data_IF_745771952045
#
_entry.id   IF_745771952045
#
_cell.length_a   1.000
_cell.length_b   1.000
_cell.length_c   1.000
_cell.angle_alpha   90.00
_cell.angle_beta   90.00
_cell.angle_gamma   90.00
#
_symmetry.space_group_name_H-M   'P 1'
#
loop_
_entity.id
_entity.type
_entity.pdbx_description
1 polymer ?
#
# COMPACT_ATOMS: atom_id res chain seq x y z
N UNK A 1 -3.09 4.35 -0.90
CA UNK A 1 -2.87 4.19 0.76
C UNK A 1 -3.98 3.82 1.75
N UNK A 2 -3.62 2.89 2.28
CA UNK A 2 -4.78 2.16 3.16
C UNK A 2 -4.92 3.05 4.39
N UNK A 3 -6.44 3.22 4.66
CA UNK A 3 -7.12 4.21 5.73
C UNK A 3 -6.43 4.24 6.64
N UNK A 4 -5.87 5.78 7.72
CA UNK A 4 -5.81 6.04 8.90
C UNK A 4 -6.92 5.63 9.93
N UNK A 5 -7.09 4.31 10.32
CA UNK A 5 -7.81 4.22 11.27
C UNK A 5 -7.48 3.93 12.98
N UNK A 6 -7.44 4.51 14.07
CA UNK A 6 -6.97 4.41 15.31
C UNK A 6 -8.73 3.66 16.01
N UNK A 7 -8.26 2.48 16.41
CA UNK A 7 -9.34 1.57 16.99
C UNK A 7 -9.00 0.67 18.12
N UNK A 8 -9.88 0.52 19.01
CA UNK A 8 -10.11 -0.24 19.61
C UNK A 8 -9.69 -1.56 19.21
N UNK A 9 -8.31 -2.61 20.05
CA UNK A 9 -8.19 -3.79 18.87
C UNK A 9 -8.04 -4.69 20.72
N UNK A 10 -8.12 -6.24 20.24
CA UNK A 10 -8.30 -7.74 21.40
C UNK A 10 -6.68 -8.04 21.03
N UNK A 11 -6.11 -7.50 22.42
CA UNK A 11 -4.54 -8.09 22.26
C UNK A 11 -4.47 -9.30 22.21
N UNK A 12 -3.49 -10.08 22.09
CA UNK A 12 -2.82 -11.06 22.57
C UNK A 12 -1.25 -11.36 22.87
N UNK A 13 -1.50 -11.29 24.39
CA UNK A 13 -0.10 -10.75 24.58
C UNK A 13 1.25 -11.88 24.53
N UNK A 14 2.23 -12.27 23.54
CA UNK A 14 3.77 -12.97 23.30
C UNK A 14 4.63 -12.19 24.42
N UNK A 15 5.34 -13.42 24.96
CA UNK A 15 7.13 -13.49 25.20
C UNK A 15 7.26 -12.74 24.45
N UNK A 16 8.24 -11.83 24.76
CA UNK A 16 9.68 -11.17 24.23
C UNK A 16 10.64 -12.13 24.13
N UNK A 17 11.29 -13.02 22.94
CA UNK A 17 12.27 -13.76 23.06
C UNK A 17 13.69 -13.28 23.04
N UNK A 18 13.52 -12.02 23.38
CA UNK A 18 15.43 -11.36 23.02
C UNK A 18 15.17 -10.18 24.23
N UNK A 19 14.05 -10.45 25.83
CA UNK A 19 13.84 -9.05 26.69
C UNK A 19 13.03 -9.37 27.95
N UNK A 20 13.89 -9.22 28.93
CA UNK A 20 13.01 -9.64 30.13
C UNK A 20 12.08 -8.63 30.59
N UNK A 21 11.90 -7.53 29.99
CA UNK A 21 11.29 -6.37 30.83
C UNK A 21 9.99 -5.47 29.15
N UNK A 22 10.23 -6.39 28.08
CA UNK A 22 9.38 -6.42 27.23
C UNK A 22 8.73 -7.23 26.86
N UNK A 23 7.62 -7.25 26.32
CA UNK A 23 6.62 -8.46 25.37
C UNK A 23 6.04 -7.32 24.24
N UNK A 24 5.42 -8.67 23.56
CA UNK A 24 4.51 -8.44 22.21
C UNK A 24 3.39 -8.49 22.11
N UNK A 25 2.68 -6.84 22.29
CA UNK A 25 1.11 -7.40 22.06
C UNK A 25 1.00 -7.33 20.41
N UNK A 26 0.13 -8.58 20.07
CA UNK A 26 -0.39 -8.77 18.86
C UNK A 26 -1.57 -8.01 18.69
N UNK A 27 -1.99 -7.29 17.73
CA UNK A 27 -3.15 -6.98 17.05
C UNK A 27 -3.63 -7.08 15.50
N UNK A 28 -4.40 -7.87 15.90
CA UNK A 28 -4.52 -8.67 14.09
C UNK A 28 -3.24 -9.44 13.92
N UNK A 29 -1.97 -9.35 12.87
CA UNK A 29 -0.91 -10.38 12.30
C UNK A 29 -0.27 -8.67 12.61
N UNK A 30 -0.08 -7.55 13.12
CA UNK A 30 0.75 -6.77 13.59
C UNK A 30 1.27 -6.73 15.17
N UNK A 31 2.05 -6.94 15.64
CA UNK A 31 3.11 -6.70 16.98
C UNK A 31 3.75 -5.34 16.89
N UNK A 32 3.15 -5.11 18.43
CA UNK A 32 3.99 -3.51 18.87
C UNK A 32 4.47 -4.41 20.21
N UNK A 33 5.91 -4.15 20.36
CA UNK A 33 6.44 -3.97 21.76
C UNK A 33 5.45 -3.03 22.75
N UNK A 34 5.65 -3.91 24.01
CA UNK A 34 5.08 -3.20 25.29
C UNK A 34 5.59 -3.43 26.25
N UNK A 35 5.71 -2.57 27.62
CA UNK A 35 6.20 -3.16 28.51
C UNK A 35 5.56 -4.16 29.13
N UNK A 36 6.76 -5.32 29.58
CA UNK A 36 6.07 -6.58 30.06
C UNK A 36 5.11 -6.23 31.36
N UNK A 37 3.99 -7.08 31.39
CA UNK A 37 2.68 -7.13 32.54
C UNK A 37 1.83 -5.76 32.20
N UNK A 38 2.07 -4.73 31.12
CA UNK A 38 1.24 -3.90 31.02
C UNK A 38 -0.10 -4.17 30.55
N UNK A 39 -0.27 -5.17 29.94
CA UNK A 39 -1.51 -5.71 29.47
C UNK A 39 -1.34 -7.28 29.62
N UNK A 40 -2.76 -7.43 29.26
CA UNK A 40 -3.29 -9.53 29.61
C UNK A 40 -3.79 -10.06 28.25
N UNK A 41 -3.31 -11.20 27.73
CA UNK A 41 -4.10 -11.89 26.52
C UNK A 41 -5.84 -12.09 26.72
N UNK A 42 -6.57 -11.19 25.83
CA UNK A 42 -7.80 -10.84 25.78
C UNK A 42 -8.30 -9.17 26.61
N UNK A 43 -7.18 -8.77 26.85
CA UNK A 43 -7.16 -7.26 27.40
C UNK A 43 -7.71 -6.46 25.53
N UNK A 44 -8.43 -5.13 25.72
CA UNK A 44 -8.51 -4.40 24.49
C UNK A 44 -7.74 -3.10 25.10
N UNK A 45 -7.47 -2.60 23.99
CA UNK A 45 -6.59 -1.51 23.83
C UNK A 45 -6.50 -0.65 22.69
N UNK A 46 -6.45 0.77 22.21
CA UNK A 46 -6.72 1.62 21.53
C UNK A 46 -5.15 0.94 20.34
N UNK A 47 -5.07 0.96 19.22
CA UNK A 47 -3.93 0.38 18.42
C UNK A 47 -3.71 1.90 17.52
N UNK A 48 -2.33 2.81 17.64
CA UNK A 48 -2.38 3.19 16.65
C UNK A 48 -1.64 2.88 15.76
N UNK A 49 -1.59 3.50 14.26
CA UNK A 49 -1.14 2.50 13.59
C UNK A 49 0.08 3.13 12.55
N UNK A 50 1.28 2.79 11.74
CA UNK A 50 2.19 3.47 11.30
C UNK A 50 1.54 4.73 10.61
N UNK A 51 2.66 5.44 10.43
CA UNK A 51 2.35 6.69 9.68
C UNK A 51 1.28 7.68 10.58
N UNK A 52 0.82 7.05 11.51
CA UNK A 52 0.40 8.58 12.17
C UNK A 52 0.97 9.51 12.51
N UNK A 53 0.72 10.83 12.58
CA UNK A 53 1.31 11.76 13.41
C UNK A 53 0.37 11.95 14.83
N UNK A 54 1.59 11.99 16.14
CA UNK A 54 0.64 12.30 16.93
C UNK A 54 0.44 13.59 17.70
N UNK A 55 -0.38 14.27 18.66
CA UNK A 55 -0.09 15.53 19.01
C UNK A 55 0.93 15.03 20.44
N UNK A 56 1.76 16.48 20.99
CA UNK A 56 2.51 16.19 21.79
C UNK A 56 2.37 15.74 23.25
N UNK A 57 0.90 16.30 23.42
CA UNK A 57 0.20 15.66 24.78
C UNK A 57 0.36 14.11 24.89
N UNK A 58 -0.12 13.99 23.97
CA UNK A 58 -0.60 12.43 23.83
C UNK A 58 0.90 11.81 24.02
N UNK A 59 1.93 12.02 23.11
CA UNK A 59 3.36 11.74 23.26
C UNK A 59 4.05 11.41 24.54
N UNK A 60 3.84 12.75 25.53
CA UNK A 60 4.41 12.81 26.51
C UNK A 60 3.39 11.83 27.91
N UNK A 61 2.03 11.35 27.37
CA UNK A 61 1.12 10.61 28.00
C UNK A 61 1.17 9.40 28.12
N UNK A 62 2.23 8.77 26.47
CA UNK A 62 2.98 7.66 26.32
C UNK A 62 4.37 7.32 26.37
N UNK A 63 4.65 8.48 27.36
CA UNK A 63 6.48 8.65 28.02
C UNK A 63 7.05 8.39 26.21
N UNK A 64 6.49 8.92 25.10
CA UNK A 64 7.53 8.54 23.92
C UNK A 64 8.16 10.30 23.35
N UNK A 65 8.21 11.19 24.37
CA UNK A 65 8.87 12.00 24.21
C UNK A 65 10.08 12.24 23.46
N UNK A 66 10.90 12.27 22.10
CA UNK A 66 11.77 12.23 21.62
C UNK A 66 12.27 10.70 21.46
N UNK A 67 11.13 9.95 21.01
CA UNK A 67 11.29 8.76 20.32
C UNK A 67 10.44 8.21 18.94
N UNK A 68 9.77 9.12 18.69
CA UNK A 68 9.29 8.67 17.45
C UNK A 68 10.17 9.53 16.08
N UNK A 69 9.54 8.81 14.84
CA UNK A 69 10.43 9.35 14.06
C UNK A 69 9.85 11.20 13.51
N UNK A 70 11.03 11.43 12.23
CA UNK A 70 10.28 13.10 11.76
C UNK A 70 11.24 14.09 12.50
N UNK A 71 11.21 15.10 12.08
CA UNK A 71 11.68 16.30 12.86
C UNK A 71 11.09 16.72 14.00
N UNK A 72 10.49 16.92 14.38
CA UNK A 72 9.36 16.67 14.99
C UNK A 72 9.05 15.58 16.41
N UNK A 73 9.60 14.39 16.65
CA UNK A 73 9.45 13.25 16.79
C UNK A 73 8.16 13.18 17.01
N UNK A 74 7.29 13.07 16.41
CA UNK A 74 6.13 13.07 16.03
C UNK A 74 5.19 12.06 15.46
N UNK A 75 6.15 11.50 14.62
CA UNK A 75 5.47 10.22 13.51
C UNK A 75 5.60 9.07 14.04
N UNK A 76 4.98 7.68 14.05
CA UNK A 76 5.41 6.92 14.45
C UNK A 76 5.58 6.18 13.18
N UNK A 77 6.89 5.06 13.41
CA UNK A 77 6.84 4.11 12.10
C UNK A 77 7.26 2.69 12.71
N UNK A 78 7.52 1.47 11.95
CA UNK A 78 7.79 0.47 12.24
C UNK A 78 9.41 0.51 13.03
N UNK A 79 9.48 -0.34 13.69
CA UNK A 79 11.14 0.06 14.71
C UNK A 79 11.16 -1.66 14.81
N UNK A 80 12.97 -1.74 15.10
CA UNK A 80 13.16 -3.13 15.56
C UNK A 80 13.31 -2.68 16.80
N UNK A 81 12.79 -3.31 18.19
CA UNK A 81 13.33 -3.59 19.35
C UNK A 81 14.09 -4.98 19.20
N UNK A 82 15.39 -4.74 20.05
CA UNK A 82 16.17 -5.85 20.92
C UNK A 82 15.77 -7.31 19.44
N UNK A 83 15.76 -6.82 18.14
CA UNK A 83 15.23 -7.89 16.71
C UNK A 83 13.87 -8.05 16.54
N UNK A 84 12.71 -7.69 17.26
CA UNK A 84 11.62 -8.15 16.91
C UNK A 84 11.14 -7.16 16.10
N UNK A 85 10.57 -7.05 15.43
CA UNK A 85 9.47 -6.07 14.55
C UNK A 85 8.39 -5.41 15.21
N UNK A 86 7.83 -4.14 16.13
CA UNK A 86 7.39 -3.39 16.55
C UNK A 86 6.57 -2.49 15.20
N UNK A 87 5.29 -2.86 15.34
CA UNK A 87 4.54 -1.78 14.32
C UNK A 87 3.08 -1.30 15.12
N UNK A 88 3.00 0.09 14.81
CA UNK A 88 2.25 0.73 15.30
C UNK A 88 2.34 0.98 16.95
N UNK A 89 1.52 1.09 17.76
CA UNK A 89 1.87 1.56 19.39
C UNK A 89 0.22 0.84 20.21
N UNK A 90 0.73 0.51 20.84
CA UNK A 90 -0.74 0.10 21.88
C UNK A 90 -0.57 0.83 22.95
N UNK A 91 -2.07 1.28 23.16
CA UNK A 91 -1.87 2.35 24.13
C UNK A 91 -3.62 2.39 25.19
N UNK A 92 -4.05 2.97 26.05
CA UNK A 92 -5.06 3.24 26.96
C UNK A 92 -5.05 4.46 27.25
N UNK A 93 -5.13 5.68 26.41
CA UNK A 93 -4.90 7.06 26.79
C UNK A 93 -6.23 7.51 27.60
N UNK A 94 -5.79 8.40 28.11
CA UNK A 94 -6.95 8.74 29.71
C UNK A 94 -8.33 9.49 28.11
N UNK A 95 -7.77 10.09 27.39
CA UNK A 95 -9.29 10.67 26.44
C UNK A 95 -10.25 8.94 26.04
N UNK A 96 -9.56 7.48 26.41
CA UNK A 96 -10.31 6.81 26.45
C UNK A 96 -10.78 6.09 27.97
N UNK A 97 -10.38 6.94 29.00
CA UNK A 97 -10.68 5.83 29.95
C UNK A 97 -11.87 5.35 30.66
N UNK A 98 -12.93 6.34 30.33
CA UNK A 98 -14.37 5.85 30.55
C UNK A 98 -14.91 5.34 29.46
N UNK A 99 -14.41 5.13 28.04
CA UNK A 99 -14.74 4.02 26.82
C UNK A 99 -14.71 2.80 26.95
N UNK A 100 -15.90 2.09 27.08
CA UNK A 100 -15.56 1.12 26.63
C UNK A 100 -15.39 -0.08 25.25
N UNK A 101 -14.27 -0.28 25.66
CA UNK A 101 -13.21 -0.48 24.42
C UNK A 101 -13.59 -1.87 23.66
N UNK A 102 -14.21 -2.91 24.35
CA UNK A 102 -14.98 -3.84 23.75
C UNK A 102 -15.97 -3.78 23.02
N UNK A 103 -16.77 -3.17 23.51
CA UNK A 103 -17.92 -2.17 22.98
C UNK A 103 -17.45 -2.30 21.26
N UNK A 104 -16.46 -0.75 21.73
CA UNK A 104 -16.11 0.20 20.45
C UNK A 104 -14.77 -0.57 19.62
N UNK A 105 -14.60 -1.68 19.94
CA UNK A 105 -14.01 -2.37 18.79
C UNK A 105 -14.67 -3.27 18.08
N UNK A 106 -15.73 -3.39 18.41
CA UNK A 106 -17.36 -4.53 17.88
C UNK A 106 -18.30 -3.37 16.71
N UNK A 107 -18.01 -2.11 16.67
CA UNK A 107 -18.63 -1.11 16.13
C UNK A 107 -17.43 -0.64 15.57
N UNK A 108 -16.15 -0.67 15.32
CA UNK A 108 -14.92 -0.17 14.35
C UNK A 108 -14.55 0.77 14.91
N UNK A 109 -15.10 1.67 16.08
CA UNK A 109 -15.01 3.25 16.63
C UNK A 109 -13.54 4.09 16.06
N UNK A 110 -13.38 4.24 15.21
CA UNK A 110 -12.20 5.26 15.04
C UNK A 110 -11.95 6.28 15.92
N UNK A 111 -10.99 6.48 16.48
CA UNK A 111 -10.63 7.54 17.48
C UNK A 111 -9.67 8.18 17.19
N UNK A 112 -9.21 8.17 16.00
CA UNK A 112 -8.05 9.36 15.07
C UNK A 112 -8.78 10.92 15.51
N UNK A 113 -9.86 11.44 15.48
CA UNK A 113 -10.53 12.44 15.81
C UNK A 113 -10.24 12.90 17.54
N UNK A 114 -10.71 12.06 18.20
CA UNK A 114 -10.94 12.44 19.64
C UNK A 114 -9.13 12.44 20.14
N UNK A 115 -8.63 11.61 19.39
CA UNK A 115 -7.23 11.34 19.77
C UNK A 115 -6.17 12.71 19.25
N UNK A 116 -6.85 13.32 18.28
CA UNK A 116 -6.22 14.27 17.39
C UNK A 116 -4.85 13.31 16.49
N UNK A 117 -4.87 12.41 16.34
CA UNK A 117 -4.06 11.32 15.48
C UNK A 117 -4.46 11.83 13.87
N UNK A 118 -3.27 12.21 13.34
CA UNK A 118 -3.21 12.45 11.83
C UNK A 118 -2.13 11.76 10.93
N UNK A 119 -2.87 11.50 9.50
CA UNK A 119 -2.08 10.58 9.05
C UNK A 119 -0.89 11.49 8.53
N UNK A 120 0.53 11.45 8.72
CA UNK A 120 1.40 12.21 7.73
C UNK A 120 1.46 11.78 6.18
N UNK A 121 1.88 12.61 5.20
CA UNK A 121 1.63 12.86 4.13
C UNK A 121 2.86 13.48 3.41
N UNK A 122 3.84 12.24 2.76
CA UNK A 122 5.38 12.97 2.85
C UNK A 122 5.09 13.89 1.36
N UNK A 123 5.99 15.17 1.17
CA UNK A 123 5.84 16.10 0.39
C UNK A 123 5.54 15.54 -0.92
N UNK A 124 5.34 15.94 -1.94
CA UNK A 124 4.94 15.11 -3.87
C UNK A 124 6.51 15.89 -4.35
N UNK A 125 7.16 15.03 -5.01
CA UNK A 125 8.16 15.84 -5.69
C UNK A 125 7.72 16.60 -7.45
N UNK A 126 8.72 17.62 -7.66
CA UNK A 126 8.54 18.80 -8.16
C UNK A 126 8.22 17.57 -9.74
N UNK A 127 8.71 16.57 -10.22
CA UNK A 127 8.01 15.89 -11.47
C UNK A 127 7.68 14.58 -10.91
N UNK A 128 6.48 14.51 -10.19
CA UNK A 128 5.60 13.48 -9.80
C UNK A 128 4.50 14.46 -9.61
N UNK A 129 4.42 16.31 -9.81
CA UNK A 129 3.39 17.31 -9.92
C UNK A 129 3.58 17.57 -11.76
N UNK A 130 2.20 18.64 -11.50
CA UNK A 130 2.30 19.01 -12.98
C UNK A 130 0.93 19.60 -12.82
N UNK A 131 0.86 20.44 -14.24
CA UNK A 131 -0.75 20.70 -14.52
C UNK A 131 -1.63 19.87 -14.50
N UNK A 132 -2.83 19.71 -14.19
CA UNK A 132 -3.93 19.17 -14.03
C UNK A 132 -5.24 19.80 -15.03
N UNK A 133 -6.04 18.58 -15.33
CA UNK A 133 -7.28 18.64 -16.00
C UNK A 133 -8.47 17.97 -15.37
N UNK A 134 -9.54 18.48 -15.68
CA UNK A 134 -10.61 17.95 -15.20
C UNK A 134 -10.68 16.13 -15.74
N UNK A 135 -10.91 15.29 -15.05
CA UNK A 135 -11.05 13.66 -15.73
C UNK A 135 -12.03 12.93 -15.16
N UNK A 136 -13.40 13.11 -15.29
CA UNK A 136 -14.40 12.59 -14.35
C UNK A 136 -14.71 11.52 -14.51
N UNK A 137 -14.03 10.69 -16.04
CA UNK A 137 -14.37 9.28 -16.34
C UNK A 137 -13.00 8.78 -16.45
N UNK A 138 -11.64 9.28 -15.90
CA UNK A 138 -10.67 8.29 -15.70
C UNK A 138 -10.92 6.95 -14.58
N UNK A 139 -10.47 6.10 -15.12
CA UNK A 139 -11.07 4.75 -14.59
C UNK A 139 -9.73 4.70 -13.33
N UNK A 140 -10.51 4.78 -11.72
CA UNK A 140 -9.81 5.19 -10.85
C UNK A 140 -9.11 3.71 -10.81
N UNK A 141 -7.98 3.18 -10.16
CA UNK A 141 -7.14 2.15 -9.69
C UNK A 141 -7.63 2.37 -7.76
N UNK A 142 -8.06 0.68 -7.18
CA UNK A 142 -8.60 1.03 -5.59
C UNK A 142 -6.99 0.98 -5.10
N UNK A 143 -7.90 1.88 -3.44
CA UNK A 143 -7.20 1.39 -2.51
C UNK A 143 -6.66 0.10 -1.99
N UNK A 144 -5.57 -0.22 -1.30
CA UNK A 144 -5.55 -1.57 -0.86
C UNK A 144 -5.34 -1.78 0.29
N UNK A 145 -5.77 -2.19 1.08
CA UNK A 145 -6.00 -2.62 2.50
C UNK A 145 -4.43 -3.59 3.14
N UNK A 146 -3.98 -3.23 3.96
CA UNK A 146 -3.20 -4.37 4.27
C UNK A 146 -3.43 -5.60 5.04
N UNK A 147 -2.66 -6.93 4.45
CA UNK A 147 -3.72 -8.29 5.06
C UNK A 147 -3.33 -8.67 6.61
N UNK A 148 -2.39 -7.63 7.31
CA UNK A 148 -2.22 -7.52 8.52
C UNK A 148 -3.18 -7.01 9.03
N UNK A 149 -4.31 -6.22 9.15
CA UNK A 149 -5.49 -5.61 9.22
C UNK A 149 -6.46 -6.74 9.36
N UNK A 150 -6.66 -7.07 7.56
CA UNK A 150 -7.91 -7.87 7.43
C UNK A 150 -7.15 -9.07 6.96
N UNK A 151 -7.20 -9.86 7.74
CA UNK A 151 -6.73 -11.83 7.71
C UNK A 151 -8.06 -12.29 6.68
N UNK A 152 -9.10 -11.92 7.27
CA UNK A 152 -10.15 -13.23 6.58
C UNK A 152 -10.55 -12.11 5.48
N UNK A 153 -9.83 -11.60 4.90
CA UNK A 153 -9.94 -11.24 3.18
C UNK A 153 -10.06 -12.31 2.39
N UNK A 154 -9.40 -13.66 2.87
CA UNK A 154 -9.29 -14.88 2.20
C UNK A 154 -9.55 -15.92 2.86
N UNK A 155 -10.17 -16.68 2.26
CA UNK A 155 -10.39 -18.15 3.39
C UNK A 155 -8.87 -18.80 2.95
N UNK A 156 -8.70 -19.80 4.42
CA UNK A 156 -7.71 -20.63 4.05
C UNK A 156 -7.87 -21.48 2.79
N UNK A 157 -6.87 -21.66 2.05
CA UNK A 157 -6.48 -22.70 0.88
C UNK A 157 -7.56 -22.24 -0.01
N UNK A 158 -8.14 -20.73 -0.37
CA UNK A 158 -8.55 -19.69 -1.52
C UNK A 158 -7.46 -20.16 -2.60
N UNK A 159 -7.84 -20.59 -3.74
CA UNK A 159 -6.76 -20.24 -5.05
C UNK A 159 -6.42 -18.63 -5.20
N UNK A 160 -5.22 -17.93 -4.48
CA UNK A 160 -4.42 -16.82 -4.93
C UNK A 160 -3.55 -16.23 -5.55
N UNK A 161 -3.31 -15.42 -6.15
CA UNK A 161 -2.36 -15.15 -6.86
C UNK A 161 -1.48 -13.84 -5.95
N UNK A 162 0.10 -14.45 -5.95
CA UNK A 162 0.78 -13.52 -4.59
C UNK A 162 1.92 -12.85 -5.37
N UNK A 163 1.78 -11.02 -6.30
CA UNK A 163 2.68 -10.66 -7.19
C UNK A 163 3.83 -9.74 -6.03
N UNK A 164 5.03 -9.30 -6.60
CA UNK A 164 5.95 -8.60 -5.88
C UNK A 164 5.42 -7.43 -6.06
N UNK A 165 5.24 -6.41 -4.73
CA UNK A 165 4.95 -5.42 -4.51
C UNK A 165 6.23 -4.15 -4.86
N UNK A 166 6.11 -3.77 -5.93
CA UNK A 166 7.19 -3.04 -6.38
C UNK A 166 6.98 -1.60 -5.46
N UNK A 167 8.10 -0.84 -5.11
CA UNK A 167 8.10 0.81 -4.57
C UNK A 167 8.54 1.83 -5.64
N UNK A 168 7.39 2.50 -6.09
CA UNK A 168 7.81 3.66 -7.14
C UNK A 168 6.34 4.66 -6.47
N UNK A 169 5.86 5.08 -8.05
CA UNK A 169 4.65 6.07 -8.01
C UNK A 169 3.52 4.58 -8.86
N UNK A 170 2.13 4.79 -8.57
CA UNK A 170 1.25 4.23 -8.86
C UNK A 170 1.01 5.16 -10.11
N UNK A 171 0.85 4.77 -11.38
CA UNK A 171 0.66 4.96 -12.74
C UNK A 171 -0.70 4.89 -13.16
N UNK A 172 -1.88 5.69 -13.43
CA UNK A 172 -2.61 5.40 -13.70
C UNK A 172 -3.09 5.72 -15.08
N UNK A 173 -2.87 4.78 -16.41
CA UNK A 173 -3.29 5.58 -17.60
C UNK A 173 -5.18 4.88 -18.09
N UNK A 174 -5.68 5.89 -18.64
CA UNK A 174 -7.05 5.66 -19.06
C UNK A 174 -7.07 6.22 -20.89
N UNK A 175 -7.37 4.95 -21.35
CA UNK A 175 -8.13 5.28 -23.01
C UNK A 175 -9.53 5.65 -22.79
N UNK A 176 -9.56 6.32 -23.95
CA UNK A 176 -11.09 6.39 -24.40
C UNK A 176 -11.07 6.07 -25.16
N UNK A 177 -11.82 4.72 -26.27
CA UNK A 177 -11.89 4.74 -27.45
C UNK A 177 -12.35 5.00 -28.61
N UNK A 178 -13.66 5.56 -28.18
CA UNK A 178 -14.69 6.83 -28.99
C UNK A 178 -13.83 7.97 -29.44
N UNK A 179 -12.80 8.31 -28.75
CA UNK A 179 -12.30 9.78 -28.74
C UNK A 179 -10.44 9.61 -29.30
N UNK A 180 -9.96 8.42 -29.03
CA UNK A 180 -8.90 8.53 -28.76
C UNK A 180 -7.86 9.01 -27.47
N UNK A 181 -8.99 9.82 -26.82
CA UNK A 181 -8.64 10.70 -26.07
C UNK A 181 -7.49 9.57 -24.58
N UNK A 182 -6.36 9.86 -24.12
CA UNK A 182 -5.62 9.36 -23.52
C UNK A 182 -5.22 10.34 -21.90
N UNK A 183 -5.64 9.52 -21.13
CA UNK A 183 -5.42 10.69 -19.62
C UNK A 183 -4.34 9.77 -18.91
N UNK A 184 -3.56 10.30 -18.36
CA UNK A 184 -2.47 10.03 -17.36
C UNK A 184 -2.93 10.85 -16.19
N UNK A 185 -2.88 10.00 -14.78
CA UNK A 185 -2.47 10.29 -13.47
C UNK A 185 -1.61 9.51 -12.40
N UNK A 186 -1.30 9.77 -11.35
CA UNK A 186 -1.16 9.47 -10.12
C UNK A 186 -2.22 8.45 -9.61
N UNK A 187 -2.11 8.40 -8.17
CA UNK A 187 -2.85 7.69 -7.98
C UNK A 187 -3.90 8.66 -6.75
N UNK A 188 -2.77 9.73 -6.22
CA UNK A 188 -3.34 10.91 -5.56
C UNK A 188 -3.89 11.98 -6.06
N UNK A 189 -3.92 12.12 -7.41
CA UNK A 189 -4.56 13.10 -8.47
C UNK A 189 -5.66 12.35 -9.32
N UNK A 190 -5.33 11.35 -9.63
CA UNK A 190 -6.52 10.90 -9.96
C UNK A 190 -7.72 10.25 -9.19
N UNK A 191 -7.76 10.01 -7.58
CA UNK A 191 -8.26 10.04 -6.73
C UNK A 191 -9.64 11.23 -6.65
N UNK A 192 -8.68 12.56 -7.34
CA UNK A 192 -9.45 13.70 -7.24
C UNK A 192 -10.63 13.56 -8.48
N UNK A 193 -9.90 12.75 -9.54
CA UNK A 193 -11.50 12.83 -10.77
C UNK A 193 -10.75 13.76 -11.71
N UNK A 194 -8.97 14.34 -11.30
CA UNK A 194 -7.73 15.11 -12.06
C UNK A 194 -7.59 13.93 -12.97
N UNK A 195 -6.19 14.99 -14.13
CA UNK A 195 -5.62 13.78 -15.09
C UNK A 195 -4.66 14.83 -15.03
N UNK A 196 -3.48 14.73 -15.05
CA UNK A 196 -1.91 15.35 -15.45
C UNK A 196 -2.03 15.74 -17.33
N UNK A 197 -1.87 17.06 -17.50
CA UNK A 197 -1.80 17.32 -18.78
C UNK A 197 -0.57 17.01 -19.05
N UNK A 198 -0.57 16.97 -20.55
CA UNK A 198 0.51 16.17 -21.09
C UNK A 198 1.71 17.27 -20.91
N UNK A 199 2.97 16.60 -20.55
CA UNK A 199 4.49 17.05 -20.16
C UNK A 199 5.27 16.12 -20.52
N UNK A 200 6.33 16.30 -21.75
CA UNK A 200 7.47 15.51 -21.79
C UNK A 200 8.54 15.29 -20.70
N UNK A 201 8.22 16.27 -19.61
CA UNK A 201 9.58 16.13 -18.00
C UNK A 201 8.62 15.36 -17.53
N UNK A 202 7.30 15.48 -17.12
CA UNK A 202 6.50 14.96 -16.26
C UNK A 202 6.50 12.85 -16.12
N UNK A 203 6.92 12.76 -14.81
CA UNK A 203 7.38 11.41 -14.39
C UNK A 203 6.54 10.16 -15.40
N UNK A 204 5.05 10.27 -15.40
CA UNK A 204 3.86 9.23 -15.53
C UNK A 204 4.18 9.38 -17.11
N UNK A 205 3.75 10.41 -18.08
CA UNK A 205 3.77 11.00 -19.53
C UNK A 205 4.92 10.32 -19.87
N UNK A 206 6.18 10.65 -19.55
CA UNK A 206 7.66 9.65 -19.79
C UNK A 206 7.32 8.29 -19.72
N UNK A 207 7.24 7.60 -18.73
CA UNK A 207 6.61 6.25 -18.83
C UNK A 207 5.89 6.15 -19.37
N UNK A 208 4.64 6.61 -19.62
CA UNK A 208 3.55 5.72 -20.54
C UNK A 208 4.09 6.31 -22.39
N UNK A 209 4.58 6.94 -22.45
CA UNK A 209 5.08 6.99 -23.64
C UNK A 209 6.06 5.93 -24.69
N UNK A 210 7.15 5.95 -23.04
CA UNK A 210 8.19 5.01 -23.62
C UNK A 210 7.94 3.90 -23.69
N UNK A 211 7.22 3.15 -23.19
CA UNK A 211 6.37 1.81 -23.39
C UNK A 211 5.24 1.64 -23.86
N UNK A 212 5.02 2.59 -24.86
CA UNK A 212 4.04 2.45 -26.17
C UNK A 212 2.41 1.88 -25.35
N UNK A 213 2.14 2.52 -23.80
CA UNK A 213 0.95 2.11 -23.50
C UNK A 213 -0.19 2.49 -24.11
N UNK A 214 -0.08 3.77 -25.04
CA UNK A 214 -1.29 3.99 -25.30
C UNK A 214 -2.04 3.50 -26.43
N UNK A 215 -0.59 3.23 -27.29
CA UNK A 215 -1.21 1.95 -28.49
C UNK A 215 -1.35 0.63 -28.05
N UNK A 216 -1.08 0.12 -26.85
CA UNK A 216 -1.38 -0.92 -26.28
C UNK A 216 -2.95 -1.05 -26.08
N UNK A 217 -3.38 -0.27 -25.24
CA UNK A 217 -4.47 0.73 -24.17
C UNK A 217 -5.84 -0.02 -25.87
N UNK A 218 -4.98 0.99 -27.22
CA UNK A 218 -5.96 1.03 -27.78
C UNK A 218 -6.41 -0.97 -28.89
N UNK A 219 -5.21 -1.41 -28.89
CA UNK A 219 -5.31 -2.63 -29.40
C UNK A 219 -6.17 -3.23 -28.48
N UNK A 220 -6.30 -3.36 -27.22
CA UNK A 220 -6.85 -3.89 -26.20
C UNK A 220 -8.59 -3.45 -26.19
N UNK A 221 -8.91 -2.08 -26.10
CA UNK A 221 -10.01 -1.61 -26.19
C UNK A 221 -10.27 -2.13 -27.59
N UNK A 222 -10.27 -2.56 -29.42
CA UNK A 222 -10.65 -2.61 -29.69
C UNK A 222 -11.13 -4.67 -30.49
N UNK A 223 -10.08 -5.13 -29.65
CA UNK A 223 -10.25 -6.60 -29.47
C UNK A 223 -11.51 -6.80 -28.36
N UNK A 224 -11.59 -5.95 -27.21
CA UNK A 224 -12.67 -6.19 -26.30
C UNK A 224 -13.82 -5.46 -26.63
N UNK A 225 -14.04 -4.60 -27.98
CA UNK A 225 -15.04 -3.65 -27.92
C UNK A 225 -14.97 -3.14 -26.95
N UNK A 226 -14.38 -2.11 -25.59
CA UNK A 226 -14.37 -1.64 -24.58
C UNK A 226 -14.72 -0.07 -25.38
N UNK A 227 -15.78 0.59 -24.71
CA UNK A 227 -15.40 1.94 -24.24
C UNK A 227 -14.20 2.83 -23.86
N UNK A 228 -13.80 2.07 -23.27
CA UNK A 228 -12.45 2.66 -22.02
C UNK A 228 -11.21 1.31 -21.40
N UNK A 229 -10.06 1.68 -21.43
CA UNK A 229 -9.37 0.89 -21.16
C UNK A 229 -8.29 1.37 -20.19
N UNK A 230 -8.21 0.91 -19.30
CA UNK A 230 -7.57 1.53 -17.60
C UNK A 230 -5.80 0.26 -18.00
N UNK A 231 -4.75 1.02 -18.29
CA UNK A 231 -3.85 0.14 -17.77
C UNK A 231 -2.39 1.00 -16.26
N UNK A 232 -2.84 -0.08 -15.26
CA UNK A 232 -1.62 0.68 -14.12
C UNK A 232 -0.84 -0.15 -14.19
N UNK A 233 0.25 1.02 -13.35
CA UNK A 233 1.62 0.05 -13.20
C UNK A 233 2.47 1.09 -12.37
N UNK A 234 3.41 0.53 -11.66
CA UNK A 234 4.20 1.16 -10.70
C UNK A 234 5.64 1.76 -11.74
N UNK A 235 5.74 3.35 -11.59
CA UNK A 235 6.98 4.20 -12.27
C UNK A 235 7.69 4.18 -11.33
N UNK A 236 8.63 3.66 -11.58
CA UNK A 236 9.92 3.21 -10.55
C UNK A 236 11.47 3.61 -11.25
N UNK A 237 12.63 3.51 -10.47
CA UNK A 237 13.74 4.47 -10.43
C UNK A 237 14.66 5.36 -9.66
N UNK A 238 16.06 5.52 -9.86
CA UNK A 238 16.76 6.25 -9.07
C UNK A 238 15.89 7.59 -9.01
N UNK A 239 15.13 8.63 -8.02
CA UNK A 239 14.88 9.79 -8.99
C UNK A 239 13.31 9.87 -8.47
N UNK A 240 13.26 8.38 -8.21
CA UNK A 240 11.39 8.54 -8.25
C UNK A 240 11.22 7.87 -7.01
N UNK A 241 11.69 7.20 -6.03
CA UNK A 241 11.60 6.98 -4.63
C UNK A 241 13.25 6.23 -4.39
N UNK A 242 13.82 5.89 -2.97
CA UNK A 242 14.77 5.43 -2.45
C UNK A 242 15.24 3.99 -3.39
N UNK A 243 14.38 3.00 -3.99
CA UNK A 243 14.85 1.84 -4.48
C UNK A 243 15.16 1.79 -5.60
N UNK A 244 15.93 2.14 -6.24
CA UNK A 244 16.20 2.57 -7.47
C UNK A 244 15.81 1.21 -8.74
N UNK A 245 15.93 -0.50 -8.35
CA UNK A 245 15.60 -1.17 -8.99
C UNK A 245 16.91 -1.47 -9.96
N UNK A 246 17.92 -0.48 -10.31
CA UNK A 246 18.61 -0.10 -11.25
C UNK A 246 18.11 0.40 -12.42
N UNK A 247 17.08 1.07 -12.07
CA UNK A 247 16.47 2.07 -12.94
C UNK A 247 17.12 3.13 -12.64
N UNK A 248 16.90 4.29 -13.65
CA UNK A 248 16.85 5.82 -13.29
C UNK A 248 15.61 6.65 -14.01
N UNK A 249 15.35 7.30 -13.05
CA UNK A 249 14.09 8.85 -13.98
C UNK A 249 15.21 10.16 -14.38
N UNK A 250 16.21 10.13 -13.64
CA UNK A 250 17.30 11.28 -14.15
C UNK A 250 18.27 11.66 -15.20
N UNK A 251 18.29 10.12 -15.99
CA UNK A 251 18.67 10.25 -17.26
C UNK A 251 17.84 10.61 -18.47
N UNK A 252 18.37 10.31 -19.75
CA UNK A 252 17.84 10.63 -20.82
C UNK A 252 17.00 9.47 -20.98
N UNK A 253 17.17 8.50 -20.49
CA UNK A 253 16.40 6.56 -20.52
C UNK A 253 15.19 7.15 -20.10
N UNK A 254 14.19 6.12 -20.34
CA UNK A 254 12.74 6.26 -19.46
C UNK A 254 12.96 5.22 -17.92
N UNK A 255 12.15 6.26 -17.47
CA UNK A 255 12.06 5.27 -16.02
C UNK A 255 11.53 3.95 -16.20
N UNK A 256 11.79 2.83 -15.28
CA UNK A 256 11.31 1.90 -14.89
C UNK A 256 9.98 1.84 -14.57
N UNK A 257 9.37 1.24 -15.51
CA UNK A 257 7.68 0.72 -15.69
C UNK A 257 7.65 -0.94 -15.39
N UNK A 258 6.19 -1.54 -14.86
CA UNK A 258 5.71 -2.56 -14.58
C UNK A 258 4.60 -2.55 -13.92
N UNK A 259 3.30 -2.91 -14.72
CA UNK A 259 2.12 -3.03 -15.25
C UNK A 259 1.31 -4.14 -13.95
N UNK A 260 0.65 -4.09 -13.38
CA UNK A 260 -0.01 -4.64 -12.41
C UNK A 260 -1.31 -5.10 -12.45
N UNK A 261 -2.01 -4.02 -12.99
CA UNK A 261 -3.41 -4.41 -13.08
C UNK A 261 -3.74 -3.85 -14.04
N UNK A 262 -4.75 -4.22 -15.16
CA UNK A 262 -6.16 -3.99 -16.12
C UNK A 262 -7.08 -3.72 -16.04
N UNK A 263 -8.19 -2.44 -16.26
CA UNK A 263 -9.56 -2.57 -16.39
C UNK A 263 -10.10 -1.75 -17.66
N UNK A 264 -11.05 -2.76 -18.20
CA UNK A 264 -12.23 -2.47 -19.44
C UNK A 264 -13.64 -1.87 -18.99
N UNK A 265 -14.18 -0.83 -19.78
CA UNK A 265 -15.44 -0.56 -19.58
C UNK A 265 -16.17 -1.32 -20.96
N UNK A 266 -16.69 -2.49 -20.88
CA UNK A 266 -17.36 -3.70 -21.86
C UNK A 266 -18.94 -3.11 -21.64
N UNK A 267 -19.85 -2.67 -22.94
CA UNK A 267 -21.47 -2.65 -22.51
C UNK A 267 -21.78 -1.67 -21.41
N UNK A 268 -21.13 -0.81 -20.89
CA UNK A 268 -21.39 0.16 -19.41
C UNK A 268 -20.91 -0.10 -18.21
N UNK A 269 -20.01 -1.62 -18.43
CA UNK A 269 -19.38 -1.89 -17.40
C UNK A 269 -18.13 -2.08 -16.73
N UNK A 270 -17.80 -2.26 -15.87
CA UNK A 270 -16.08 -2.19 -15.62
C UNK A 270 -15.60 -3.44 -15.09
N UNK A 271 -14.68 -4.04 -16.13
CA UNK A 271 -14.35 -5.32 -15.83
C UNK A 271 -12.98 -5.15 -15.17
N UNK A 272 -12.58 -6.24 -14.56
CA UNK A 272 -11.10 -6.08 -14.15
C UNK A 272 -10.57 -7.29 -14.71
N UNK A 273 -9.29 -7.25 -15.19
CA UNK A 273 -8.96 -8.47 -16.59
C UNK A 273 -7.60 -8.85 -15.76
N UNK A 274 -7.07 -10.00 -16.56
CA UNK A 274 -5.73 -10.76 -15.74
C UNK A 274 -4.96 -10.02 -17.34
N UNK A 275 -4.21 -9.50 -16.07
CA UNK A 275 -3.27 -8.04 -16.59
C UNK A 275 -1.95 -8.79 -16.84
N UNK A 276 -1.22 -9.80 -16.27
CA UNK A 276 -0.22 -10.57 -16.56
C UNK A 276 -0.36 -11.64 -17.68
N UNK A 277 -1.35 -12.30 -18.12
CA UNK A 277 -1.64 -12.55 -18.98
C UNK A 277 -2.19 -12.07 -20.54
N UNK A 278 -2.99 -10.66 -19.84
CA UNK A 278 -2.87 -9.68 -21.19
C UNK A 278 -1.90 -9.22 -21.59
N UNK A 279 -1.14 -8.46 -21.26
CA UNK A 279 0.31 -7.85 -21.42
C UNK A 279 1.42 -8.72 -21.95
N UNK A 280 1.62 -10.08 -21.34
CA UNK A 280 2.75 -10.74 -21.36
C UNK A 280 2.89 -10.95 -23.09
N UNK A 281 4.47 -10.25 -22.93
CA UNK A 281 5.38 -9.76 -24.23
C UNK A 281 5.16 -8.24 -24.38
N UNK A 282 4.57 -7.73 -23.94
CA UNK A 282 4.34 -6.02 -24.90
C UNK A 282 4.56 -5.34 -23.74
N UNK A 283 4.40 -5.65 -22.08
CA UNK A 283 4.68 -4.70 -21.22
C UNK A 283 5.57 -5.54 -20.29
N UNK A 284 6.55 -4.89 -19.50
CA UNK A 284 6.84 -5.34 -18.13
C UNK A 284 5.67 -5.04 -17.23
N UNK A 285 5.59 -6.73 -16.53
CA UNK A 285 4.45 -6.96 -15.40
C UNK A 285 5.43 -7.29 -13.94
N UNK A 286 4.55 -7.07 -13.07
CA UNK A 286 5.41 -7.00 -11.80
C UNK A 286 5.37 -8.57 -11.80
N UNK A 287 6.39 -9.22 -10.94
CA UNK A 287 6.90 -10.61 -10.70
C UNK A 287 5.53 -11.25 -9.91
N UNK A 288 5.35 -12.23 -10.55
CA UNK A 288 4.61 -13.44 -9.67
C UNK A 288 5.47 -14.10 -9.15
N UNK A 289 5.04 -14.51 -7.73
CA UNK A 289 5.78 -14.85 -6.99
C UNK A 289 5.11 -16.48 -6.67
N UNK A 290 4.41 -16.35 -6.11
CA UNK A 290 3.57 -17.82 -5.88
C UNK A 290 1.18 -17.60 -6.64
N UNK A 291 1.21 -18.90 -7.10
CA UNK A 291 0.14 -19.00 -7.26
C UNK A 291 -0.74 -20.80 -6.45
N UNK A 292 -1.57 -20.37 -5.84
CA UNK A 292 -1.89 -21.68 -5.28
C UNK A 292 -2.46 -21.19 -3.69
N UNK A 293 -3.19 -22.12 -2.98
CA UNK A 293 -3.70 -21.92 -2.10
C UNK A 293 -3.28 -21.06 -1.02
N UNK A 294 -4.42 -19.89 -0.60
CA UNK A 294 -3.96 -18.83 0.44
C UNK A 294 -3.72 -19.65 1.65
N UNK A 295 -2.37 -19.47 2.24
CA UNK A 295 -1.86 -19.30 3.75
C UNK A 295 -0.92 -17.83 4.37
N UNK A 296 -1.79 -17.65 5.53
CA UNK A 296 -1.48 -15.74 5.40
C UNK A 296 -0.07 -16.05 6.18
N UNK A 297 0.97 -17.04 6.67
CA UNK A 297 1.98 -17.36 6.83
C UNK A 297 3.06 -17.23 5.63
N UNK A 298 3.03 -18.15 4.37
CA UNK A 298 3.55 -18.05 3.18
C UNK A 298 3.40 -16.90 2.73
N UNK A 299 2.20 -16.25 2.23
CA UNK A 299 2.09 -14.69 2.08
C UNK A 299 3.12 -13.65 2.73
N UNK A 300 2.98 -13.83 4.14
CA UNK A 300 3.73 -13.10 5.42
C UNK A 300 5.91 -13.19 4.80
N UNK A 301 6.08 -14.71 5.12
CA UNK A 301 7.14 -14.79 4.35
C UNK A 301 7.22 -14.53 3.07
N UNK A 302 6.60 -14.51 1.89
CA UNK A 302 6.85 -14.02 0.75
C UNK A 302 6.91 -12.60 0.83
N UNK A 303 6.45 -11.71 1.69
CA UNK A 303 6.45 -10.28 1.77
C UNK A 303 7.84 -9.67 2.19
N UNK A 304 8.86 -10.71 2.79
CA UNK A 304 10.20 -10.92 3.32
C UNK A 304 10.62 -11.05 2.27
N UNK A 305 12.37 -10.45 2.35
CA UNK A 305 13.58 -10.79 1.04
C UNK A 305 13.58 -10.21 0.27
N UNK A 306 14.12 -10.10 -0.67
CA UNK A 306 15.22 -9.36 -1.35
C UNK A 306 14.12 -9.43 -2.80
N UNK A 307 14.04 -7.99 -3.60
CA UNK A 307 13.21 -8.25 -5.06
C UNK A 307 13.91 -8.95 -6.20
N UNK A 308 12.58 -8.59 -7.03
CA UNK A 308 13.18 -10.26 -7.89
C UNK A 308 12.86 -9.62 -9.49
N UNK A 309 12.06 -8.65 -9.31
CA UNK A 309 11.86 -8.17 -10.88
C UNK A 309 13.04 -7.21 -11.63
N UNK A 310 14.39 -7.32 -11.00
CA UNK A 310 15.73 -6.67 -11.75
C UNK A 310 16.48 -8.37 -11.90
N UNK A 311 15.90 -9.34 -11.50
CA UNK A 311 17.03 -10.91 -11.87
C UNK A 311 18.32 -10.65 -10.78
N UNK A 312 18.82 -9.64 -10.33
CA UNK A 312 20.00 -8.86 -9.48
C UNK A 312 19.56 -8.95 -7.81
N UNK A 313 18.72 -9.15 -7.52
CA UNK A 313 18.18 -8.86 -5.91
C UNK A 313 18.89 -7.65 -5.59
N UNK A 314 18.81 -6.72 -5.84
CA UNK A 314 19.72 -5.41 -5.45
C UNK A 314 19.41 -4.89 -4.23
N UNK A 315 17.82 -4.66 -3.70
CA UNK A 315 17.38 -4.19 -2.27
C UNK A 315 16.57 -5.14 -1.58
N UNK A 316 16.10 -4.88 -0.65
CA UNK A 316 15.09 -5.26 0.13
C UNK A 316 13.63 -4.92 -0.97
N UNK A 317 12.75 -5.79 -1.06
CA UNK A 317 11.78 -6.03 -1.57
C UNK A 317 10.80 -4.92 -0.63
N UNK A 318 9.40 -4.02 -1.13
CA UNK A 318 9.05 -4.00 -0.28
C UNK A 318 7.87 -4.69 0.53
N UNK A 319 7.27 -5.81 -0.50
CA UNK A 319 6.81 -6.64 0.02
C UNK A 319 5.72 -7.32 -1.35
N UNK A 320 4.47 -7.26 -0.91
CA UNK A 320 3.82 -7.94 -2.11
C UNK A 320 2.18 -7.97 -1.52
N UNK A 321 1.39 -7.98 -3.21
CA UNK A 321 0.07 -7.65 -3.32
C UNK A 321 -0.56 -9.42 -3.70
N UNK A 322 -1.86 -9.61 -2.86
CA UNK A 322 -2.17 -11.14 -2.87
C UNK A 322 -3.82 -10.55 -3.73
N UNK A 323 -4.37 -11.15 -4.37
CA UNK A 323 -5.34 -11.35 -5.31
C UNK A 323 -5.66 -12.83 -5.71
N UNK A 324 -7.66 -12.92 -5.67
CA UNK A 324 -7.85 -14.17 -6.08
C UNK A 324 -7.15 -14.45 -7.27
N UNK A 325 -7.39 -16.35 -7.67
CA UNK A 325 -6.99 -16.53 -8.88
C UNK A 325 -8.06 -16.00 -9.94
N UNK A 326 -9.08 -15.42 -9.27
CA UNK A 326 -10.04 -15.05 -10.33
C UNK A 326 -11.21 -13.98 -9.40
N UNK A 327 -11.09 -12.30 -10.10
CA UNK A 327 -11.99 -11.60 -9.55
C UNK A 327 -12.98 -11.92 -8.69
N UNK A 328 -13.19 -11.44 -7.78
CA UNK A 328 -13.82 -11.57 -6.68
C UNK A 328 -14.12 -10.23 -6.06
N UNK A 329 -15.67 -9.77 -5.40
CA UNK A 329 -16.10 -8.98 -4.43
C UNK A 329 -15.93 -9.44 -3.11
N UNK A 330 -15.35 -8.71 -2.32
CA UNK A 330 -14.62 -9.10 -0.84
C UNK A 330 -15.70 -8.14 -0.13
N UNK A 331 -16.68 -8.86 0.98
CA UNK A 331 -17.66 -8.53 2.01
C UNK A 331 -16.75 -7.74 2.96
N UNK A 332 -15.60 -8.37 3.13
CA UNK A 332 -14.92 -7.73 4.30
C UNK A 332 -14.17 -6.19 4.07
N UNK A 333 -13.77 -6.09 2.92
CA UNK A 333 -13.38 -5.04 1.90
C UNK A 333 -14.31 -3.84 1.75
N UNK A 334 -15.51 -4.43 1.24
CA UNK A 334 -16.90 -3.50 0.45
C UNK A 334 -16.34 -3.27 -0.99
N UNK A 335 -15.33 -3.95 -1.51
CA UNK A 335 -14.70 -3.79 -2.99
C UNK A 335 -14.08 -4.80 -3.52
N UNK A 336 -13.25 -4.84 -4.44
CA UNK A 336 -11.91 -6.12 -4.67
C UNK A 336 -11.63 -7.07 -3.29
N UNK A 337 -11.64 -8.13 -3.96
CA UNK A 337 -10.72 -9.38 -2.70
C UNK A 337 -8.86 -8.59 -3.08
N UNK A 338 -8.59 -7.66 -2.71
CA UNK A 338 -6.84 -7.67 -2.85
C UNK A 338 -6.15 -6.35 -1.78
N UNK A 339 -5.05 -7.00 -1.30
CA UNK A 339 -4.56 -6.80 -0.03
C UNK A 339 -3.40 -7.00 -0.37
N UNK A 340 -2.26 -5.94 0.83
CA UNK A 340 -0.90 -6.23 0.28
C UNK A 340 -0.91 -6.71 1.61
N UNK A 341 0.85 -7.43 1.60
CA UNK A 341 1.67 -7.39 2.84
C UNK A 341 2.60 -6.59 2.61
N UNK A 342 3.54 -5.75 3.59
CA UNK A 342 4.85 -5.19 3.67
C UNK A 342 6.00 -5.86 4.11
N UNK A 343 7.38 -6.27 3.88
CA UNK A 343 7.70 -6.96 4.59
C UNK A 343 8.23 -5.99 5.88
N UNK A 344 9.06 -6.23 7.13
CA UNK A 344 9.87 -6.05 8.09
C UNK A 344 10.78 -5.53 7.52
N UNK A 345 11.63 -5.49 6.84
CA UNK A 345 13.48 -5.44 6.07
C UNK A 345 13.17 -4.06 5.41
N UNK A 346 11.39 -4.09 4.75
CA UNK A 346 11.35 -2.89 3.99
C UNK A 346 10.94 -1.50 5.26
N UNK A 347 10.37 -2.01 6.24
CA UNK A 347 9.60 -0.74 6.94
C UNK A 347 10.66 -0.14 8.00
N UNK A 348 11.75 -0.97 8.02
CA UNK A 348 12.64 -0.66 9.12
C UNK A 348 14.27 -0.17 8.48
N UNK A 349 14.17 0.05 6.73
CA UNK A 349 15.05 0.41 5.88
C UNK A 349 15.49 2.08 6.23
N UNK A 350 16.71 1.88 6.13
CA UNK A 350 17.76 3.37 6.52
C UNK A 350 17.37 4.09 5.64
N UNK A 351 17.04 5.32 5.67
CA UNK A 351 16.29 6.69 4.42
C UNK A 351 15.58 6.53 3.62
N UNK A 352 14.68 5.16 3.52
CA UNK A 352 13.22 5.26 3.13
C UNK A 352 12.27 6.44 2.70
N UNK A 353 11.95 6.59 1.61
CA UNK A 353 11.04 7.38 0.93
C UNK A 353 9.79 6.64 0.51
N UNK A 354 8.69 7.30 0.75
CA UNK A 354 7.35 6.81 0.43
C UNK A 354 6.48 7.77 -0.34
N UNK A 355 7.16 8.94 -1.13
CA UNK A 355 5.93 9.59 -1.78
C UNK A 355 4.51 8.70 -2.77
N UNK A 356 3.61 9.33 -2.26
CA UNK A 356 2.40 9.17 -3.66
C UNK A 356 1.81 9.95 -4.06
#
# INVERSE_FOLDING_TARGET
MSTLRVTAERLTILEHPNADALELAQVGLYRAVVAKGAYRTGDFACYIPEQSVLPSELIEELGLTGRLAGGKADRVKAVRLRGELSQGIVCRPRALAEVDLTRAAEEGTDFAALLGVTKWVPPVPTSMSGEVEAAPDLLPWVDIENLKRFPDVFEPGEPVVVTEKLHGSCCLLTLHAETGTVQVSSKGVGAQGLALKEDGRNLYWRAVRAYGIPELAARIADRLGASRVGIFGEVFGDGVQDLGYGASSRTEQPPGYAAFDVSAVIDGQLHWLDAPRLLAGELPVVPELWRGPFDAARVLELAEGRETITGRHLHTREGVVVRPAVERHSPVLGGRAIVKAVGGGYLTRKGGTEYE
#
